data_IF_152829190900
#
_entry.id   IF_152829190900
#
_cell.length_a   1.000
_cell.length_b   1.000
_cell.length_c   1.000
_cell.angle_alpha   90.00
_cell.angle_beta   90.00
_cell.angle_gamma   90.00
#
_symmetry.space_group_name_H-M   'P 1'
#
loop_
_entity.id
_entity.type
_entity.pdbx_description
1 polymer ?
#
# COMPACT_ATOMS: atom_id res chain seq x y z
N UNK A 1 55.07 93.81 -84.69
CA UNK A 1 54.53 94.50 -85.15
C UNK A 1 55.09 95.77 -84.52
N UNK A 2 55.92 97.03 -84.87
CA UNK A 2 56.08 98.52 -83.81
C UNK A 2 55.06 99.02 -84.02
N UNK A 3 54.13 99.28 -83.13
CA UNK A 3 53.30 99.69 -82.86
C UNK A 3 53.99 101.55 -82.60
N UNK A 4 54.42 102.40 -83.42
CA UNK A 4 55.11 103.58 -83.28
C UNK A 4 54.17 104.64 -82.97
N UNK A 5 53.43 104.81 -81.61
CA UNK A 5 53.57 105.64 -80.54
C UNK A 5 53.62 107.13 -80.76
N UNK A 6 52.99 108.47 -81.42
CA UNK A 6 53.86 109.41 -81.64
C UNK A 6 52.70 110.05 -80.62
N UNK A 7 53.87 110.57 -79.49
CA UNK A 7 53.33 111.96 -78.39
C UNK A 7 53.35 113.31 -78.99
N UNK A 8 52.43 113.96 -78.96
CA UNK A 8 52.41 115.06 -79.22
C UNK A 8 53.25 115.90 -77.68
N UNK A 9 54.09 117.06 -77.80
CA UNK A 9 54.47 117.97 -77.04
C UNK A 9 53.85 119.11 -76.66
N UNK A 10 53.13 119.18 -75.61
CA UNK A 10 52.42 120.40 -74.72
C UNK A 10 52.87 121.41 -74.74
N UNK A 11 54.29 122.00 -74.93
CA UNK A 11 54.80 122.90 -75.41
C UNK A 11 55.30 123.71 -76.28
N UNK A 12 55.26 122.96 -77.32
CA UNK A 12 56.23 123.60 -78.81
C UNK A 12 55.21 122.45 -79.87
N UNK A 13 54.24 121.78 -79.73
CA UNK A 13 53.21 121.09 -80.52
C UNK A 13 54.32 120.42 -81.90
N UNK A 14 55.08 119.65 -81.68
CA UNK A 14 55.94 118.63 -82.31
C UNK A 14 55.65 117.58 -82.29
N UNK A 15 55.70 116.25 -83.23
CA UNK A 15 55.23 115.22 -82.79
C UNK A 15 56.55 114.29 -82.95
N UNK A 16 57.14 113.53 -81.77
CA UNK A 16 57.81 112.58 -82.42
C UNK A 16 57.55 111.29 -81.64
N UNK A 17 58.29 110.03 -82.54
CA UNK A 17 57.91 108.41 -82.48
C UNK A 17 58.38 108.34 -80.72
N UNK A 18 57.72 108.04 -79.66
CA UNK A 18 58.17 107.52 -78.66
C UNK A 18 58.90 106.25 -78.64
N UNK A 19 60.26 106.26 -78.62
CA UNK A 19 61.29 105.40 -79.16
C UNK A 19 61.53 104.04 -78.14
N UNK A 20 62.01 102.98 -78.62
CA UNK A 20 61.64 101.65 -78.09
C UNK A 20 62.31 101.76 -76.27
N UNK A 21 63.25 102.78 -76.83
CA UNK A 21 64.37 102.50 -75.42
C UNK A 21 63.26 103.26 -74.28
N UNK A 22 62.79 104.05 -74.09
CA UNK A 22 62.14 104.51 -73.39
C UNK A 22 60.79 103.35 -72.35
N UNK A 23 59.96 103.15 -73.66
CA UNK A 23 59.01 102.11 -73.63
C UNK A 23 60.10 100.76 -72.74
N UNK A 24 60.66 100.72 -72.88
CA UNK A 24 61.78 99.43 -72.50
C UNK A 24 62.06 100.11 -70.68
N UNK A 25 62.61 100.75 -70.47
CA UNK A 25 63.16 101.42 -69.77
C UNK A 25 61.62 101.25 -68.28
N UNK A 26 60.73 101.72 -68.79
CA UNK A 26 59.40 101.77 -68.14
C UNK A 26 58.47 100.15 -67.94
N UNK A 27 58.63 99.82 -68.93
CA UNK A 27 58.39 97.99 -68.91
C UNK A 27 59.45 97.46 -68.29
N UNK A 28 60.56 97.25 -67.96
CA UNK A 28 61.50 96.93 -67.61
C UNK A 28 61.43 96.98 -65.41
N UNK A 29 60.91 98.28 -65.47
CA UNK A 29 60.68 98.70 -64.01
C UNK A 29 59.72 98.23 -63.46
N UNK A 30 58.44 97.55 -64.53
CA UNK A 30 57.37 97.92 -64.10
C UNK A 30 57.68 96.03 -64.07
N UNK A 31 58.50 95.43 -65.11
CA UNK A 31 58.55 94.02 -64.26
C UNK A 31 59.31 93.75 -63.23
N UNK A 32 60.32 94.34 -62.74
CA UNK A 32 60.94 94.29 -62.09
C UNK A 32 59.99 94.48 -60.72
N UNK A 33 59.46 95.23 -60.48
CA UNK A 33 58.62 96.03 -59.43
C UNK A 33 56.99 94.33 -59.25
N UNK A 34 56.78 93.90 -60.30
CA UNK A 34 55.72 92.81 -60.33
C UNK A 34 56.42 91.69 -59.96
N UNK A 35 58.17 91.54 -60.48
CA UNK A 35 58.79 90.28 -60.12
C UNK A 35 58.91 90.13 -58.86
N UNK A 36 59.04 91.45 -58.49
CA UNK A 36 59.71 91.71 -56.75
C UNK A 36 58.15 91.47 -55.67
N UNK A 37 57.13 91.93 -56.22
CA UNK A 37 55.79 91.45 -55.65
C UNK A 37 55.58 90.32 -55.63
N UNK A 38 55.55 88.99 -56.66
CA UNK A 38 55.29 87.69 -56.90
C UNK A 38 56.45 87.24 -55.99
N UNK A 39 57.71 87.54 -55.92
CA UNK A 39 58.60 86.99 -54.63
C UNK A 39 58.14 87.42 -53.59
N UNK A 40 57.46 88.10 -53.38
CA UNK A 40 57.11 88.67 -51.91
C UNK A 40 55.81 87.85 -51.43
N UNK A 41 54.88 87.68 -52.21
CA UNK A 41 53.85 87.01 -52.19
C UNK A 41 54.33 85.27 -52.10
N UNK A 42 55.14 84.88 -52.77
CA UNK A 42 55.62 83.71 -52.97
C UNK A 42 56.27 83.15 -51.03
N UNK A 43 57.10 83.92 -51.41
CA UNK A 43 57.72 84.08 -49.88
C UNK A 43 56.48 84.39 -48.63
N UNK A 44 55.49 84.78 -48.54
CA UNK A 44 54.23 85.14 -47.79
C UNK A 44 53.59 83.91 -47.86
N UNK A 45 53.39 83.14 -48.78
CA UNK A 45 53.04 82.13 -49.04
C UNK A 45 53.55 80.68 -48.61
N UNK A 46 54.89 80.86 -48.79
CA UNK A 46 55.63 79.22 -48.45
C UNK A 46 55.37 79.48 -46.89
N UNK A 47 55.58 80.68 -46.02
CA UNK A 47 55.83 81.06 -44.75
C UNK A 47 54.07 80.29 -44.20
N UNK A 48 53.40 80.99 -44.52
CA UNK A 48 52.05 79.94 -44.29
C UNK A 48 51.76 78.60 -44.72
N UNK A 49 52.31 78.21 -45.82
CA UNK A 49 51.90 77.10 -45.83
C UNK A 49 53.01 75.97 -45.16
N UNK A 50 54.44 76.49 -44.49
CA UNK A 50 54.84 75.87 -43.09
C UNK A 50 54.45 76.48 -42.11
N UNK A 51 53.48 77.10 -41.61
CA UNK A 51 52.46 77.37 -40.55
C UNK A 51 51.38 76.53 -40.57
N UNK A 52 50.62 76.44 -41.58
CA UNK A 52 49.95 75.27 -41.69
C UNK A 52 50.70 73.63 -41.59
N UNK A 53 51.21 73.46 -41.84
CA UNK A 53 51.70 72.20 -41.71
C UNK A 53 52.24 71.74 -40.04
N UNK A 54 52.79 73.04 -39.63
CA UNK A 54 53.43 72.87 -38.45
C UNK A 54 51.70 72.80 -37.63
N UNK A 55 50.61 73.60 -37.89
CA UNK A 55 49.36 73.50 -36.94
C UNK A 55 48.42 72.56 -37.24
N UNK A 56 48.86 71.73 -38.59
CA UNK A 56 48.17 70.49 -38.86
C UNK A 56 49.05 69.21 -37.70
N UNK A 57 50.47 69.25 -37.89
CA UNK A 57 51.34 68.84 -37.20
C UNK A 57 50.87 68.54 -35.85
N UNK A 58 50.90 69.57 -35.39
CA UNK A 58 50.36 69.95 -33.71
C UNK A 58 48.99 69.44 -33.54
N UNK A 59 48.73 69.58 -34.24
CA UNK A 59 46.87 69.11 -33.89
C UNK A 59 46.83 67.45 -33.94
N UNK A 60 47.21 67.10 -35.24
CA UNK A 60 47.35 65.38 -35.46
C UNK A 60 48.51 64.71 -34.00
N UNK A 61 49.75 65.41 -33.29
CA UNK A 61 49.93 65.26 -32.11
C UNK A 61 48.66 65.49 -31.05
N UNK A 62 48.16 66.09 -30.70
CA UNK A 62 47.48 66.49 -30.26
C UNK A 62 46.11 65.59 -29.57
N UNK A 63 45.74 65.22 -31.20
CA UNK A 63 44.52 63.93 -31.12
C UNK A 63 45.47 62.58 -30.73
N UNK A 64 46.35 62.27 -31.06
CA UNK A 64 46.86 61.07 -30.92
C UNK A 64 47.20 60.54 -29.63
N UNK A 65 47.85 62.11 -28.93
CA UNK A 65 48.12 61.74 -27.01
C UNK A 65 46.66 61.76 -26.63
N UNK A 66 45.42 62.66 -27.26
CA UNK A 66 44.21 62.57 -26.30
C UNK A 66 43.38 61.50 -26.83
N UNK A 67 43.60 60.57 -27.96
CA UNK A 67 42.84 59.47 -28.42
C UNK A 67 43.78 58.51 -27.51
N UNK A 68 45.23 58.20 -26.88
CA UNK A 68 45.58 57.26 -26.31
C UNK A 68 45.30 57.78 -24.46
N UNK A 69 44.75 58.65 -24.07
CA UNK A 69 44.68 59.02 -22.73
C UNK A 69 43.08 58.26 -23.16
N UNK A 70 41.84 58.88 -23.90
CA UNK A 70 40.91 58.32 -24.15
C UNK A 70 40.97 56.83 -23.78
N UNK A 71 41.28 56.04 -24.63
CA UNK A 71 41.24 54.83 -24.30
C UNK A 71 41.56 54.08 -23.06
N UNK A 72 43.10 54.99 -22.71
CA UNK A 72 43.80 54.62 -20.98
C UNK A 72 42.61 54.82 -20.08
N UNK A 73 41.69 55.71 -20.14
CA UNK A 73 40.55 56.16 -19.53
C UNK A 73 39.44 55.05 -19.41
N UNK A 74 38.89 54.66 -20.41
CA UNK A 74 37.97 54.35 -21.05
C UNK A 74 38.36 52.46 -20.50
N UNK A 75 39.63 51.80 -20.48
CA UNK A 75 40.29 50.91 -20.68
C UNK A 75 39.86 50.49 -19.07
N UNK A 76 40.17 51.84 -18.08
CA UNK A 76 40.49 51.44 -16.33
C UNK A 76 39.09 51.71 -16.07
N UNK A 77 37.95 52.27 -16.76
CA UNK A 77 36.24 52.26 -16.73
C UNK A 77 35.82 50.86 -16.45
N UNK A 78 36.19 50.14 -17.93
CA UNK A 78 35.60 48.89 -18.10
C UNK A 78 36.20 47.84 -17.28
N UNK A 79 37.31 47.70 -16.58
CA UNK A 79 38.27 46.86 -16.18
C UNK A 79 37.45 46.99 -14.54
N UNK A 80 36.87 48.40 -14.16
CA UNK A 80 36.38 48.76 -12.99
C UNK A 80 35.11 47.96 -12.68
N UNK A 81 34.33 48.17 -14.23
CA UNK A 81 32.76 47.65 -13.73
C UNK A 81 32.75 45.95 -14.19
N UNK A 82 33.72 45.92 -15.16
CA UNK A 82 34.02 44.33 -15.28
C UNK A 82 33.93 43.49 -13.73
N UNK A 83 34.96 44.33 -12.86
CA UNK A 83 34.79 43.74 -11.70
C UNK A 83 34.08 43.92 -10.58
N UNK A 84 33.47 45.23 -10.86
CA UNK A 84 31.77 44.90 -9.87
C UNK A 84 31.05 44.11 -10.66
N UNK A 85 30.96 44.04 -11.63
CA UNK A 85 29.66 43.06 -12.74
C UNK A 85 30.10 41.80 -12.11
N UNK A 86 30.88 41.30 -11.91
CA UNK A 86 31.65 39.98 -11.80
C UNK A 86 31.14 39.62 -10.26
N UNK A 87 31.94 40.51 -9.22
CA UNK A 87 31.54 40.60 -7.76
C UNK A 87 30.36 40.82 -7.34
N UNK A 88 29.23 41.48 -8.14
CA UNK A 88 27.95 41.44 -7.84
C UNK A 88 27.05 40.17 -8.31
N UNK A 89 27.52 39.51 -9.58
CA UNK A 89 27.03 37.98 -9.92
C UNK A 89 27.59 36.72 -9.19
N UNK A 90 29.09 37.19 -8.58
CA UNK A 90 29.36 36.03 -7.49
C UNK A 90 28.37 36.13 -6.27
N UNK A 91 28.06 37.29 -6.31
CA UNK A 91 27.06 37.79 -4.37
C UNK A 91 25.90 36.61 -4.63
N UNK A 92 25.55 37.41 -5.79
CA UNK A 92 23.99 36.93 -6.20
C UNK A 92 23.91 35.15 -6.22
N UNK A 93 25.07 34.19 -7.04
CA UNK A 93 25.25 33.23 -6.77
C UNK A 93 25.58 32.68 -6.06
N UNK A 94 26.29 33.47 -4.89
CA UNK A 94 26.50 32.37 -3.60
C UNK A 94 25.16 32.69 -2.79
N UNK A 95 24.72 33.84 -2.86
CA UNK A 95 23.27 33.70 -2.31
C UNK A 95 21.92 32.92 -2.18
N UNK A 96 22.03 32.71 -3.88
CA UNK A 96 20.99 31.96 -4.43
C UNK A 96 21.09 30.45 -3.92
N UNK A 97 22.32 30.32 -4.37
CA UNK A 97 22.98 28.61 -4.08
C UNK A 97 23.20 28.25 -2.25
N UNK A 98 23.06 29.45 -1.40
CA UNK A 98 22.76 29.23 0.26
C UNK A 98 21.18 28.87 0.34
N UNK A 99 20.75 29.77 -0.26
CA UNK A 99 18.97 29.12 -0.08
C UNK A 99 18.62 28.20 -0.85
N UNK A 100 19.19 27.97 -1.86
CA UNK A 100 19.25 27.00 -2.37
C UNK A 100 19.44 25.23 -1.62
N UNK A 101 20.41 25.62 -0.94
CA UNK A 101 21.34 24.63 -0.28
C UNK A 101 20.30 24.36 1.13
N UNK A 102 19.77 25.50 1.77
CA UNK A 102 19.01 25.60 3.13
C UNK A 102 17.96 24.82 2.87
N UNK A 103 16.57 25.43 1.58
CA UNK A 103 16.02 24.12 1.20
C UNK A 103 16.10 22.93 0.98
N UNK A 104 17.07 22.48 0.23
CA UNK A 104 17.68 21.22 0.26
C UNK A 104 18.18 20.61 1.53
N UNK A 105 17.87 20.81 2.43
CA UNK A 105 18.89 20.84 3.90
C UNK A 105 17.67 20.81 4.19
N UNK A 106 16.60 21.29 4.31
CA UNK A 106 15.29 21.00 5.13
C UNK A 106 14.50 20.29 4.63
N UNK A 107 14.04 20.26 3.44
CA UNK A 107 13.61 19.36 2.82
C UNK A 107 14.19 17.72 3.17
N UNK A 108 15.56 17.69 3.14
CA UNK A 108 16.15 16.13 3.83
C UNK A 108 15.81 15.88 4.85
N UNK A 109 15.99 16.64 5.95
CA UNK A 109 15.71 16.82 7.35
C UNK A 109 14.04 15.96 7.63
N UNK A 110 13.24 16.91 6.79
CA UNK A 110 11.90 16.46 6.82
C UNK A 110 11.71 15.16 6.32
N UNK A 111 12.28 14.77 4.87
CA UNK A 111 11.95 13.47 5.08
C UNK A 111 12.81 12.38 5.56
N UNK A 112 14.15 12.59 6.24
CA UNK A 112 14.37 11.78 7.08
C UNK A 112 13.92 11.66 8.88
N UNK A 113 12.96 12.76 9.20
CA UNK A 113 12.04 12.55 10.21
C UNK A 113 10.80 11.84 9.54
N UNK A 114 10.40 12.17 8.49
CA UNK A 114 9.36 11.33 7.96
C UNK A 114 9.62 9.83 7.64
N UNK A 115 10.57 9.82 7.28
CA UNK A 115 11.39 8.30 7.42
C UNK A 115 11.28 7.09 8.64
N UNK A 116 11.92 8.17 9.61
CA UNK A 116 12.14 7.56 11.08
C UNK A 116 10.46 7.52 11.64
N UNK A 117 9.59 7.96 11.11
CA UNK A 117 8.72 8.10 12.15
C UNK A 117 7.74 6.78 11.02
N UNK A 118 7.96 6.73 9.64
CA UNK A 118 7.37 5.50 9.40
C UNK A 118 8.11 4.16 9.69
N UNK A 119 9.26 4.14 9.98
CA UNK A 119 9.62 3.24 10.56
C UNK A 119 9.41 2.68 11.52
N UNK A 120 9.60 3.35 12.38
CA UNK A 120 8.30 3.13 13.71
C UNK A 120 7.60 2.92 14.16
N UNK A 121 6.36 3.41 12.77
CA UNK A 121 5.10 3.26 12.76
C UNK A 121 5.15 1.46 12.55
N UNK A 122 5.84 1.25 11.62
CA UNK A 122 5.70 -0.39 10.66
C UNK A 122 6.54 -1.29 11.78
N UNK A 123 7.73 -0.63 12.53
CA UNK A 123 8.01 -1.74 13.83
C UNK A 123 6.71 -1.85 14.76
N UNK A 124 6.21 -0.94 15.26
CA UNK A 124 5.02 -0.81 16.09
C UNK A 124 3.95 -2.28 15.41
N UNK A 125 3.23 -1.42 14.20
CA UNK A 125 2.68 -2.65 13.60
C UNK A 125 3.12 -3.91 13.43
N UNK A 126 4.66 -4.52 13.10
CA UNK A 126 5.08 -5.62 12.92
C UNK A 126 4.69 -6.25 14.34
N UNK A 127 5.12 -5.54 15.66
CA UNK A 127 4.55 -5.76 16.99
C UNK A 127 3.22 -6.30 17.27
N UNK A 128 2.28 -5.25 17.05
CA UNK A 128 0.85 -5.55 17.48
C UNK A 128 0.21 -6.62 16.50
N UNK A 129 0.67 -6.85 15.62
CA UNK A 129 0.59 -8.02 14.70
C UNK A 129 0.91 -9.97 15.24
N UNK A 130 1.80 -9.58 15.62
CA UNK A 130 2.47 -10.68 16.30
C UNK A 130 1.55 -10.93 17.57
N UNK A 131 1.57 -9.91 18.20
CA UNK A 131 0.96 -10.01 19.70
C UNK A 131 -0.89 -10.45 19.77
N UNK A 132 -0.95 -10.09 18.09
CA UNK A 132 -2.01 -10.78 17.95
C UNK A 132 -2.42 -12.34 17.77
N UNK A 133 -1.51 -12.34 16.48
CA UNK A 133 -1.40 -13.78 16.38
C UNK A 133 -1.12 -14.84 17.66
N UNK A 134 -0.11 -14.49 18.26
CA UNK A 134 -0.06 -15.09 19.47
C UNK A 134 -1.50 -15.37 20.51
N UNK A 135 -1.90 -13.96 20.36
CA UNK A 135 -3.05 -13.97 21.10
C UNK A 135 -4.19 -14.79 20.74
N UNK A 136 -4.50 -15.08 19.11
CA UNK A 136 -5.47 -15.66 18.18
C UNK A 136 -5.00 -17.00 18.49
N UNK A 137 -3.51 -17.92 18.60
CA UNK A 137 -3.23 -19.19 18.65
C UNK A 137 -3.32 -19.50 20.06
N UNK A 138 -3.27 -18.84 21.07
CA UNK A 138 -3.56 -19.13 22.56
C UNK A 138 -4.98 -19.24 22.77
N UNK A 139 -5.96 -18.34 22.15
CA UNK A 139 -7.60 -18.35 22.44
C UNK A 139 -7.71 -19.48 20.97
N UNK A 140 -7.51 -19.73 20.22
CA UNK A 140 -7.72 -21.15 19.70
C UNK A 140 -7.25 -22.12 20.63
N UNK A 141 -6.35 -22.31 21.57
CA UNK A 141 -6.16 -23.64 22.51
C UNK A 141 -6.64 -23.54 23.28
N UNK A 142 -7.07 -22.51 24.02
CA UNK A 142 -8.02 -22.27 25.04
C UNK A 142 -9.32 -22.98 24.94
N UNK A 143 -9.92 -22.39 23.48
CA UNK A 143 -11.10 -22.95 23.01
C UNK A 143 -11.04 -24.17 22.63
N UNK A 144 -9.95 -24.91 22.10
CA UNK A 144 -9.71 -26.16 21.75
C UNK A 144 -10.24 -27.12 23.11
N UNK A 145 -9.07 -26.77 24.05
CA UNK A 145 -8.96 -27.16 26.13
C UNK A 145 -10.84 -27.42 26.15
N UNK A 146 -11.48 -26.20 26.01
CA UNK A 146 -12.80 -26.11 26.96
C UNK A 146 -13.61 -27.15 25.99
N UNK A 147 -13.78 -27.08 25.04
CA UNK A 147 -14.63 -28.00 24.08
C UNK A 147 -13.78 -29.62 24.22
N UNK A 148 -12.62 -29.96 24.42
CA UNK A 148 -12.37 -31.16 24.96
C UNK A 148 -12.74 -31.49 26.41
N UNK A 149 -12.93 -30.82 27.35
CA UNK A 149 -13.20 -30.59 28.95
C UNK A 149 -14.81 -30.74 29.07
N UNK A 150 -15.64 -30.21 27.80
CA UNK A 150 -17.08 -30.05 27.49
C UNK A 150 -17.65 -31.15 27.04
N UNK A 151 -16.61 -32.32 26.15
CA UNK A 151 -16.79 -33.50 25.21
C UNK A 151 -16.55 -34.53 26.26
N UNK A 152 -15.78 -34.34 27.32
CA UNK A 152 -15.37 -35.53 28.21
C UNK A 152 -16.62 -35.53 29.48
N UNK A 153 -17.02 -34.39 29.97
CA UNK A 153 -18.09 -34.23 30.65
C UNK A 153 -19.36 -34.25 29.83
N UNK A 154 -19.70 -34.32 28.57
CA UNK A 154 -20.89 -34.78 28.29
C UNK A 154 -20.76 -36.27 27.76
N UNK A 155 -19.23 -36.85 27.53
CA UNK A 155 -19.75 -38.39 27.55
C UNK A 155 -19.87 -38.82 28.77
N UNK A 156 -19.49 -38.69 29.87
CA UNK A 156 -19.60 -38.95 31.48
C UNK A 156 -21.02 -38.72 31.53
N UNK A 157 -21.82 -37.96 31.47
CA UNK A 157 -22.75 -37.89 31.22
C UNK A 157 -23.95 -38.63 30.78
N UNK A 158 -23.18 -39.16 29.47
CA UNK A 158 -23.89 -39.77 28.54
C UNK A 158 -23.73 -41.30 29.01
N UNK A 159 -22.81 -41.78 29.62
CA UNK A 159 -22.63 -42.92 29.54
C UNK A 159 -23.09 -42.99 31.24
N UNK A 160 -23.17 -42.12 32.08
CA UNK A 160 -23.90 -42.57 33.38
C UNK A 160 -25.76 -42.57 33.21
N UNK A 161 -26.10 -41.82 32.21
CA UNK A 161 -27.63 -41.50 32.29
C UNK A 161 -27.22 -43.19 31.33
N UNK A 162 -26.83 -43.55 30.15
CA UNK A 162 -26.62 -45.12 29.81
C UNK A 162 -26.77 -46.41 30.75
N UNK A 163 -25.97 -45.95 31.59
CA UNK A 163 -25.83 -46.71 32.29
C UNK A 163 -27.04 -46.59 33.74
N UNK A 164 -27.32 -45.87 34.08
CA UNK A 164 -28.69 -46.18 35.25
C UNK A 164 -30.35 -45.94 33.63
N UNK A 165 -30.38 -46.11 32.59
CA UNK A 165 -30.96 -46.47 32.04
C UNK A 165 -31.36 -48.12 31.78
N UNK A 166 -29.75 -48.79 31.68
CA UNK A 166 -29.37 -49.99 31.57
C UNK A 166 -30.03 -50.75 32.74
N UNK A 167 -30.07 -50.21 34.18
CA UNK A 167 -29.73 -50.29 35.28
C UNK A 167 -31.23 -50.65 35.66
N UNK A 168 -32.35 -49.60 35.60
CA UNK A 168 -33.40 -49.83 35.82
C UNK A 168 -34.18 -50.76 34.52
N UNK A 169 -33.71 -50.58 33.19
CA UNK A 169 -33.96 -52.09 32.56
C UNK A 169 -33.95 -53.40 32.93
N UNK A 170 -32.80 -53.92 33.28
CA UNK A 170 -32.04 -54.86 34.22
C UNK A 170 -33.24 -55.04 35.24
N UNK A 171 -33.12 -53.80 35.85
CA UNK A 171 -33.97 -54.05 37.21
C UNK A 171 -35.52 -55.05 36.96
N UNK A 172 -36.25 -54.04 36.32
CA UNK A 172 -37.64 -54.63 35.53
C UNK A 172 -37.29 -56.04 34.80
N UNK A 173 -36.54 -56.24 34.37
CA UNK A 173 -36.57 -57.71 33.35
C UNK A 173 -36.25 -58.56 34.62
N UNK A 174 -34.84 -58.70 35.43
CA UNK A 174 -35.43 -59.17 37.14
C UNK A 174 -36.37 -59.23 37.55
N UNK A 175 -36.63 -58.56 37.67
CA UNK A 175 -38.40 -58.44 38.52
C UNK A 175 -39.26 -59.36 37.81
N UNK A 176 -39.62 -59.02 36.36
CA UNK A 176 -40.20 -59.71 35.57
C UNK A 176 -39.91 -61.62 35.84
N UNK A 177 -38.77 -61.56 35.69
CA UNK A 177 -38.35 -63.10 35.55
C UNK A 177 -38.62 -63.37 36.99
N UNK A 178 -38.92 -62.97 37.92
CA UNK A 178 -39.06 -63.35 39.03
C UNK A 178 -40.46 -64.14 39.31
N UNK A 179 -41.25 -62.59 39.12
CA UNK A 179 -42.53 -62.80 38.79
C UNK A 179 -43.28 -64.25 38.04
N UNK A 180 -42.65 -64.04 36.92
CA UNK A 180 -42.70 -65.67 36.12
C UNK A 180 -41.94 -66.65 36.69
N UNK A 181 -41.23 -66.87 37.28
CA UNK A 181 -40.63 -68.26 37.76
C UNK A 181 -41.69 -68.66 38.68
N UNK A 182 -41.69 -67.37 40.02
CA UNK A 182 -43.12 -67.65 40.95
C UNK A 182 -44.25 -68.59 39.85
N UNK A 183 -45.07 -67.78 39.13
CA UNK A 183 -45.96 -68.10 38.29
C UNK A 183 -45.89 -69.72 37.14
N UNK A 184 -44.52 -69.51 37.02
CA UNK A 184 -44.37 -71.52 36.56
C UNK A 184 -43.95 -72.52 37.72
N UNK A 185 -43.67 -72.34 38.89
CA UNK A 185 -43.48 -72.66 40.12
C UNK A 185 -44.81 -73.21 40.55
N UNK A 186 -45.81 -72.36 40.49
CA UNK A 186 -47.23 -72.35 40.54
C UNK A 186 -47.92 -72.86 39.44
N UNK A 187 -48.06 -73.29 38.76
CA UNK A 187 -48.80 -73.95 37.63
C UNK A 187 -48.46 -75.62 37.79
N UNK A 188 -46.62 -75.43 38.00
CA UNK A 188 -46.23 -76.80 38.06
C UNK A 188 -47.08 -77.50 38.84
N UNK A 189 -46.95 -77.12 40.21
CA UNK A 189 -47.46 -77.75 41.16
C UNK A 189 -49.12 -77.72 41.15
N UNK A 190 -49.81 -76.95 40.54
CA UNK A 190 -51.57 -77.19 39.77
C UNK A 190 -51.27 -78.62 39.06
N UNK A 191 -50.57 -78.37 37.95
CA UNK A 191 -50.44 -79.39 37.12
C UNK A 191 -50.00 -80.64 37.75
N UNK A 192 -48.97 -81.09 39.11
CA UNK A 192 -48.66 -81.94 39.81
C UNK A 192 -50.30 -82.32 40.24
N UNK A 193 -50.83 -81.66 41.14
CA UNK A 193 -51.55 -81.93 41.58
C UNK A 193 -52.78 -82.36 40.79
N UNK A 194 -53.28 -81.80 40.04
CA UNK A 194 -53.79 -81.74 38.37
C UNK A 194 -54.03 -83.47 38.03
N UNK A 195 -52.57 -83.64 37.87
CA UNK A 195 -52.21 -85.26 37.40
C UNK A 195 -52.48 -86.32 38.48
N UNK A 196 -51.74 -86.04 39.72
CA UNK A 196 -52.39 -87.14 41.15
C UNK A 196 -53.94 -86.76 41.06
N UNK A 197 -54.68 -85.81 41.21
CA UNK A 197 -56.07 -86.26 41.02
C UNK A 197 -57.02 -86.93 39.82
N UNK A 198 -56.33 -86.95 38.58
CA UNK A 198 -56.46 -87.47 37.52
C UNK A 198 -56.10 -88.64 37.44
N UNK A 199 -54.99 -89.50 38.06
CA UNK A 199 -54.68 -90.44 38.37
C UNK A 199 -55.45 -90.97 39.45
N UNK A 200 -55.93 -90.56 40.22
CA UNK A 200 -56.88 -91.31 40.78
C UNK A 200 -57.99 -92.02 41.02
N UNK A 201 -58.90 -90.64 39.87
CA UNK A 201 -59.96 -91.08 39.53
C UNK A 201 -60.08 -92.18 38.43
N UNK A 202 -59.11 -92.17 37.54
CA UNK A 202 -58.40 -93.37 36.64
C UNK A 202 -58.81 -94.46 37.39
N UNK A 203 -58.37 -94.59 38.86
CA UNK A 203 -57.95 -95.73 39.51
C UNK A 203 -59.28 -96.20 40.02
N UNK A 204 -60.30 -95.16 40.66
CA UNK A 204 -61.34 -95.37 40.81
C UNK A 204 -62.35 -96.07 39.57
N UNK A 205 -62.27 -95.41 38.18
CA UNK A 205 -63.06 -95.48 37.10
C UNK A 205 -62.69 -97.34 37.13
N UNK A 206 -60.74 -98.00 36.90
CA UNK A 206 -60.46 -99.34 36.81
C UNK A 206 -61.39 -100.35 37.80
N UNK A 207 -60.91 -99.70 39.01
CA UNK A 207 -61.43 -100.35 40.40
C UNK A 207 -63.55 -100.64 40.02
N UNK A 208 -64.22 -99.70 39.19
CA UNK A 208 -65.43 -99.51 39.67
C UNK A 208 -65.91 -100.93 37.94
N UNK A 209 -65.32 -100.81 36.99
CA UNK A 209 -65.30 -101.38 35.91
C UNK A 209 -64.52 -103.00 36.57
N UNK A 210 -63.14 -102.88 37.23
CA UNK A 210 -63.32 -104.64 37.91
C UNK A 210 -64.74 -105.20 38.54
N UNK A 211 -64.87 -104.50 39.38
CA UNK A 211 -66.29 -104.37 40.35
C UNK A 211 -67.11 -105.33 39.40
N UNK A 212 -67.74 -104.83 38.78
CA UNK A 212 -68.74 -104.59 37.41
C UNK A 212 -68.75 -105.92 37.06
N UNK A 213 -67.29 -106.31 36.40
CA UNK A 213 -67.03 -107.68 35.89
C UNK A 213 -66.91 -108.29 36.78
N UNK A 214 -66.76 -108.34 38.13
CA UNK A 214 -66.65 -109.87 38.70
C UNK A 214 -68.00 -109.89 39.42
N UNK A 215 -69.15 -109.05 39.58
CA UNK A 215 -70.30 -109.29 39.69
C UNK A 215 -71.23 -108.59 39.13
N UNK A 216 -71.62 -109.19 38.07
CA UNK A 216 -72.62 -108.91 36.65
C UNK A 216 -73.92 -108.36 37.54
N UNK A 217 -74.47 -109.11 38.53
CA UNK A 217 -75.56 -108.64 38.93
C UNK A 217 -76.13 -107.66 39.97
N UNK A 218 -74.77 -107.67 40.16
CA UNK A 218 -74.57 -106.68 41.37
C UNK A 218 -74.65 -105.18 40.98
N UNK A 219 -75.22 -104.24 41.74
CA UNK A 219 -75.73 -102.43 41.37
C UNK A 219 -74.47 -102.10 41.77
N UNK A 220 -73.67 -101.05 40.83
CA UNK A 220 -72.47 -100.51 41.49
C UNK A 220 -72.46 -99.12 40.82
N UNK A 221 -72.79 -98.35 42.07
CA UNK A 221 -73.01 -97.27 41.84
C UNK A 221 -71.32 -95.89 42.27
N UNK A 222 -70.82 -95.05 41.78
CA UNK A 222 -70.35 -93.82 42.00
C UNK A 222 -70.93 -93.00 43.13
N UNK A 223 -69.66 -93.02 44.21
CA UNK A 223 -70.48 -92.27 44.89
C UNK A 223 -70.03 -90.67 45.07
N UNK A 224 -70.90 -89.85 45.24
CA UNK A 224 -70.41 -88.24 44.71
C UNK A 224 -69.01 -87.43 45.06
N UNK A 225 -68.14 -87.12 44.48
CA UNK A 225 -66.61 -86.46 45.32
C UNK A 225 -67.61 -85.29 46.37
N UNK A 226 -67.05 -85.39 47.63
CA UNK A 226 -67.43 -84.76 48.62
C UNK A 226 -67.91 -85.42 50.09
N UNK A 227 -68.60 -86.57 49.76
CA UNK A 227 -68.77 -87.21 51.32
C UNK A 227 -68.11 -88.24 51.64
N UNK A 228 -67.81 -88.35 53.13
CA UNK A 228 -66.68 -88.54 53.94
C UNK A 228 -66.99 -90.47 54.01
N UNK A 229 -66.80 -91.19 53.22
CA UNK A 229 -67.24 -92.72 53.35
C UNK A 229 -66.68 -93.38 52.01
N UNK A 230 -66.79 -94.55 51.44
CA UNK A 230 -66.26 -95.73 50.78
C UNK A 230 -66.44 -94.82 48.97
N UNK A 231 -65.41 -94.90 48.47
CA UNK A 231 -65.42 -94.66 46.85
C UNK A 231 -66.25 -94.91 46.20
N UNK A 232 -66.89 -96.51 46.16
CA UNK A 232 -68.10 -96.89 45.70
C UNK A 232 -68.70 -97.83 46.79
N UNK A 233 -70.23 -97.39 46.10
CA UNK A 233 -71.13 -98.54 46.65
C UNK A 233 -71.81 -99.80 45.80
N UNK A 234 -71.56 -100.74 46.52
CA UNK A 234 -72.01 -101.90 45.67
C UNK A 234 -73.31 -102.35 46.49
N UNK A 235 -74.36 -102.43 45.89
CA UNK A 235 -75.36 -103.21 46.24
C UNK A 235 -75.79 -104.40 45.58
N UNK A 236 -75.26 -105.46 46.83
CA UNK A 236 -75.22 -106.45 46.45
C UNK A 236 -76.50 -107.96 46.28
N UNK A 237 -77.06 -107.96 44.63
CA UNK A 237 -78.44 -108.54 44.63
C UNK A 237 -78.17 -109.88 44.53
N UNK A 238 -79.30 -110.79 45.78
CA UNK A 238 -78.58 -112.26 45.81
C UNK A 238 -80.11 -112.86 45.06
N UNK A 239 -79.76 -113.59 44.78
CA UNK A 239 -80.88 -114.65 43.65
C UNK A 239 -82.11 -114.71 44.49
N UNK A 240 -82.08 -113.76 45.39
CA UNK A 240 -83.70 -114.22 46.44
C UNK A 240 -84.23 -112.98 46.55
N UNK A 241 -83.87 -111.72 45.94
CA UNK A 241 -84.69 -110.57 46.43
C UNK A 241 -85.14 -109.86 47.64
N UNK A 242 -83.66 -109.67 48.08
CA UNK A 242 -83.34 -108.47 49.12
C UNK A 242 -82.50 -107.97 48.87
N UNK A 243 -82.26 -106.69 48.85
CA UNK A 243 -81.12 -105.55 49.18
C UNK A 243 -81.13 -105.14 50.38
#
# INVERSE_FOLDING_TARGET
MKETILIKCPACSNEFPLSDAVLGSVKDHLTCELQSEISLKEKGLSERERQVKQKEATVAKQEAEFTEKVDAAVSIQVKQQVELIKSKATKQAAEENEALIRELQNELQQKTEALKTGQKQELQLRREKRELEEAKENLELDVQRKLDEERTKLKEQIEAKSDEENRLKLAEKEKLIGELREKLEEAQRKANQGSQQTQGEVLELDFEEHLRKAFPLDQVNEVSKGVRGADVSQEVISNIGKS
#
